data_IF_281353240567
#
_entry.id   IF_281353240567
#
_cell.length_a   1.000
_cell.length_b   1.000
_cell.length_c   1.000
_cell.angle_alpha   90.00
_cell.angle_beta   90.00
_cell.angle_gamma   90.00
#
_symmetry.space_group_name_H-M   'P 1'
#
loop_
_entity.id
_entity.type
_entity.pdbx_description
1 polymer ?
#
# COMPACT_ATOMS: atom_id res chain seq x y z
N UNK A 1 8.27 0.11 -14.85
CA UNK A 1 8.03 0.79 -13.79
C UNK A 1 7.10 1.29 -13.75
N UNK A 2 6.83 0.86 -12.80
CA UNK A 2 5.42 0.79 -11.82
C UNK A 2 4.75 2.94 -11.96
N UNK A 3 3.43 2.73 -11.92
CA UNK A 3 2.91 3.72 -11.81
C UNK A 3 3.13 4.56 -10.64
N UNK A 4 3.38 3.91 -9.39
CA UNK A 4 3.68 4.92 -8.33
C UNK A 4 4.80 5.91 -8.22
N UNK A 5 6.10 5.06 -9.01
CA UNK A 5 7.22 6.09 -8.88
C UNK A 5 6.89 6.92 -9.88
N UNK A 6 6.15 7.03 -11.04
CA UNK A 6 6.00 8.74 -11.13
C UNK A 6 5.15 9.63 -10.53
N UNK A 7 4.21 9.00 -9.47
CA UNK A 7 3.60 9.83 -8.60
C UNK A 7 4.83 10.80 -7.44
N UNK A 8 5.62 10.08 -7.16
CA UNK A 8 6.78 10.03 -6.00
C UNK A 8 7.58 11.35 -6.67
N UNK A 9 7.89 11.15 -8.03
CA UNK A 9 8.80 12.12 -9.20
C UNK A 9 8.08 13.12 -9.46
N UNK A 10 6.96 12.97 -9.53
CA UNK A 10 6.45 14.56 -9.31
C UNK A 10 5.99 15.39 -8.62
N UNK A 11 5.67 14.12 -7.29
CA UNK A 11 6.01 15.19 -5.96
C UNK A 11 7.34 16.03 -5.71
N UNK A 12 8.16 15.24 -5.57
CA UNK A 12 9.78 15.68 -5.64
C UNK A 12 9.99 16.60 -6.65
N UNK A 13 9.65 16.67 -7.92
CA UNK A 13 10.07 17.73 -8.95
C UNK A 13 9.19 19.65 -8.37
N UNK A 14 7.46 18.86 -8.04
CA UNK A 14 6.62 20.13 -7.43
C UNK A 14 7.63 20.85 -6.20
N UNK A 15 7.91 19.64 -5.70
CA UNK A 15 8.23 20.48 -3.89
C UNK A 15 9.84 21.20 -4.16
N UNK A 16 10.26 20.65 -5.07
CA UNK A 16 11.73 21.05 -5.25
C UNK A 16 11.39 22.37 -5.91
N UNK A 17 10.55 22.59 -6.49
CA UNK A 17 10.25 23.84 -7.59
C UNK A 17 9.89 25.00 -6.71
N UNK A 18 8.72 24.15 -5.86
CA UNK A 18 8.41 25.36 -4.62
C UNK A 18 9.61 25.96 -3.87
N UNK A 19 10.50 24.97 -3.28
CA UNK A 19 11.66 25.69 -2.54
C UNK A 19 12.40 26.44 -3.20
N UNK A 20 12.40 26.59 -4.71
CA UNK A 20 13.28 27.61 -5.12
C UNK A 20 12.54 28.88 -5.56
N UNK A 21 11.25 28.76 -6.19
CA UNK A 21 10.39 29.97 -6.10
C UNK A 21 10.39 30.70 -4.85
N UNK A 22 10.05 30.06 -3.84
CA UNK A 22 9.73 31.07 -2.27
C UNK A 22 10.61 31.85 -1.71
N UNK A 23 12.06 31.51 -2.08
CA UNK A 23 12.65 32.93 -1.76
C UNK A 23 13.04 34.08 -2.30
N UNK A 24 12.80 33.90 -3.32
CA UNK A 24 12.41 35.10 -4.55
C UNK A 24 11.29 36.20 -4.19
N UNK A 25 10.29 35.20 -3.81
CA UNK A 25 8.77 36.21 -3.59
C UNK A 25 9.30 36.92 -2.25
N UNK A 26 9.59 36.30 -1.20
CA UNK A 26 9.81 36.57 0.00
C UNK A 26 10.98 37.55 0.34
N UNK A 27 11.80 37.53 -0.59
CA UNK A 27 13.49 38.11 -0.67
C UNK A 27 13.94 38.44 -1.69
N UNK A 28 13.02 39.18 -2.48
CA UNK A 28 13.58 39.89 -3.84
C UNK A 28 14.35 40.77 -3.86
N UNK A 29 14.81 41.72 -3.00
CA UNK A 29 15.91 42.78 -3.02
C UNK A 29 16.44 42.39 -2.13
N UNK A 30 17.40 41.09 -1.30
CA UNK A 30 18.35 40.58 -1.06
C UNK A 30 18.85 39.62 -1.74
N UNK A 31 19.31 39.57 -2.97
CA UNK A 31 20.33 39.65 -4.03
C UNK A 31 21.44 38.17 -3.22
N UNK A 32 21.55 38.53 -2.08
CA UNK A 32 22.81 38.08 -1.24
C UNK A 32 23.27 38.96 -0.16
N UNK A 33 24.00 38.71 0.90
CA UNK A 33 25.41 38.40 1.55
C UNK A 33 26.35 37.93 0.98
N UNK A 34 27.35 39.28 0.44
CA UNK A 34 28.81 38.07 -0.17
C UNK A 34 29.18 37.46 0.86
N UNK A 35 28.75 36.38 0.54
CA UNK A 35 29.25 35.49 1.69
C UNK A 35 30.87 35.03 0.98
N UNK A 36 31.54 35.85 1.23
CA UNK A 36 33.41 35.11 0.60
C UNK A 36 34.12 34.24 1.55
N UNK A 37 33.51 33.50 2.33
CA UNK A 37 33.46 32.58 2.72
C UNK A 37 34.26 31.77 1.92
N UNK A 38 35.14 30.67 2.67
CA UNK A 38 35.91 29.22 1.89
C UNK A 38 34.82 27.94 1.67
N UNK A 39 34.04 28.73 0.32
CA UNK A 39 33.13 27.33 -0.03
C UNK A 39 33.28 25.77 0.59
N UNK A 40 34.55 25.57 0.97
CA UNK A 40 34.93 24.00 1.01
C UNK A 40 34.39 23.84 2.26
N UNK A 41 34.62 24.68 3.34
CA UNK A 41 34.38 25.04 5.09
C UNK A 41 32.74 24.51 5.12
N UNK A 42 32.02 25.44 3.76
CA UNK A 42 29.87 25.10 3.92
C UNK A 42 29.62 24.08 3.30
N UNK A 43 30.55 23.59 2.56
CA UNK A 43 29.88 22.24 1.87
C UNK A 43 30.52 21.04 3.14
N UNK A 44 31.55 21.19 3.44
CA UNK A 44 32.00 20.40 4.47
C UNK A 44 30.70 20.45 5.77
N UNK A 45 30.54 21.56 6.27
CA UNK A 45 29.93 21.75 7.40
C UNK A 45 28.27 21.09 7.13
N UNK A 46 27.48 21.72 5.92
CA UNK A 46 26.73 20.54 4.89
C UNK A 46 26.64 19.20 4.81
N UNK A 47 27.54 18.78 4.28
CA UNK A 47 28.06 17.19 4.57
C UNK A 47 27.50 16.89 5.71
N UNK A 48 28.16 17.63 6.61
CA UNK A 48 27.92 16.92 8.38
C UNK A 48 26.42 16.87 8.53
N UNK A 49 26.49 18.22 8.26
CA UNK A 49 24.54 18.17 8.69
C UNK A 49 24.03 16.98 8.28
N UNK A 50 24.24 16.92 6.86
CA UNK A 50 23.11 15.59 6.17
C UNK A 50 23.65 13.86 6.61
N UNK A 51 24.69 14.08 7.43
CA UNK A 51 25.13 12.71 8.33
C UNK A 51 24.07 13.03 8.94
N UNK A 52 24.04 13.74 10.40
CA UNK A 52 23.65 13.88 10.99
C UNK A 52 22.24 13.46 11.16
N UNK A 53 21.69 14.18 9.94
CA UNK A 53 20.27 14.06 9.94
C UNK A 53 19.83 12.54 9.11
N UNK A 54 20.35 12.13 8.53
CA UNK A 54 20.57 10.61 8.21
C UNK A 54 20.61 9.27 9.24
N UNK A 55 21.52 9.90 9.85
CA UNK A 55 21.83 8.87 11.20
C UNK A 55 20.69 8.86 12.17
N UNK A 56 20.05 9.93 12.53
CA UNK A 56 18.93 10.06 12.99
C UNK A 56 17.43 9.50 12.15
N UNK A 57 16.88 9.82 11.10
CA UNK A 57 16.22 9.44 10.20
C UNK A 57 16.69 7.59 10.04
N UNK A 58 17.55 7.71 9.63
CA UNK A 58 18.27 5.99 9.38
C UNK A 58 18.70 5.44 10.18
N UNK A 59 18.52 5.14 11.88
CA UNK A 59 19.17 4.35 12.89
C UNK A 59 19.40 3.06 12.50
N UNK A 60 18.96 2.11 11.65
CA UNK A 60 19.14 1.34 11.19
C UNK A 60 19.83 0.99 9.87
N UNK A 61 20.41 1.48 9.78
CA UNK A 61 21.40 1.76 8.58
C UNK A 61 23.07 1.72 8.64
N UNK A 62 23.47 0.86 7.78
CA UNK A 62 24.91 1.23 8.13
C UNK A 62 25.81 2.34 7.54
N UNK A 63 26.49 3.07 8.90
CA UNK A 63 27.50 3.92 8.60
C UNK A 63 27.72 4.40 6.81
N UNK A 64 28.05 3.58 6.17
CA UNK A 64 28.56 4.03 4.78
C UNK A 64 27.25 4.10 3.92
N UNK A 65 25.77 3.78 4.18
CA UNK A 65 24.91 4.04 3.72
C UNK A 65 24.30 5.54 3.90
N UNK A 66 24.23 6.17 5.38
CA UNK A 66 24.09 7.33 5.65
C UNK A 66 25.29 8.27 4.72
N UNK A 67 26.30 7.56 4.72
CA UNK A 67 27.34 8.64 4.11
C UNK A 67 27.14 8.83 2.77
N UNK A 68 26.64 7.90 2.16
CA UNK A 68 26.09 7.41 0.75
C UNK A 68 25.21 8.45 0.24
N UNK A 69 24.04 8.71 1.37
CA UNK A 69 22.42 9.06 0.94
C UNK A 69 22.96 10.93 1.62
N UNK A 70 23.88 11.21 2.39
CA UNK A 70 24.51 12.55 2.62
C UNK A 70 25.14 12.94 0.80
N UNK A 71 25.95 12.18 0.51
CA UNK A 71 27.05 12.90 -0.63
C UNK A 71 25.81 12.86 -1.56
N UNK A 72 24.36 11.64 -1.80
CA UNK A 72 23.51 11.69 -2.65
C UNK A 72 22.30 13.23 -2.95
N UNK A 73 22.60 13.66 -1.14
CA UNK A 73 21.65 14.79 -1.46
C UNK A 73 21.67 16.16 -1.60
N UNK A 74 24.14 15.80 -1.09
CA UNK A 74 24.05 17.11 -1.78
C UNK A 74 24.10 17.06 -2.98
N UNK A 75 24.61 16.36 -3.64
CA UNK A 75 24.72 16.09 -5.28
C UNK A 75 23.40 16.84 -5.73
N UNK A 76 21.74 16.20 -5.25
CA UNK A 76 20.83 16.71 -5.42
C UNK A 76 20.76 18.35 -5.45
N UNK A 77 20.92 18.56 -4.36
CA UNK A 77 21.07 19.82 -3.96
C UNK A 77 21.86 20.99 -4.59
N UNK A 78 22.51 20.52 -5.40
CA UNK A 78 23.36 21.22 -5.96
C UNK A 78 23.12 21.53 -7.52
N UNK A 79 22.32 20.09 -7.55
CA UNK A 79 21.39 20.36 -9.14
C UNK A 79 20.18 21.36 -9.11
N UNK A 80 19.52 21.36 -7.81
CA UNK A 80 19.02 22.58 -7.58
C UNK A 80 19.21 23.75 -7.64
N UNK A 81 20.54 24.00 -7.17
CA UNK A 81 21.15 25.69 -6.94
C UNK A 81 21.50 25.50 -8.51
N UNK A 82 22.15 24.75 -9.67
CA UNK A 82 22.16 25.13 -10.72
C UNK A 82 21.09 25.24 -11.74
N UNK A 83 19.76 24.25 -11.09
CA UNK A 83 18.77 24.73 -11.91
C UNK A 83 18.32 25.89 -11.56
N UNK A 84 18.38 26.17 -10.10
CA UNK A 84 17.64 27.68 -10.18
C UNK A 84 18.50 28.59 -10.63
N UNK A 85 19.91 28.65 -10.96
CA UNK A 85 20.73 29.34 -11.82
C UNK A 85 20.08 29.65 -13.31
N UNK A 86 19.84 28.75 -13.90
CA UNK A 86 19.40 28.51 -15.19
C UNK A 86 18.06 29.35 -14.36
N UNK A 87 17.23 28.90 -14.54
CA UNK A 87 15.97 29.74 -14.16
C UNK A 87 15.79 31.40 -13.69
N UNK A 88 17.20 32.29 -13.19
CA UNK A 88 17.69 33.28 -12.96
C UNK A 88 18.11 33.35 -14.14
N UNK A 89 18.47 33.08 -14.58
CA UNK A 89 19.41 33.62 -16.26
C UNK A 89 18.17 33.77 -17.14
N UNK A 90 17.35 32.75 -17.49
CA UNK A 90 16.00 33.09 -17.69
C UNK A 90 15.09 34.09 -17.68
N UNK A 91 15.13 34.26 -16.51
CA UNK A 91 14.00 35.23 -16.22
C UNK A 91 14.02 36.84 -15.74
N UNK A 92 15.39 36.93 -15.49
CA UNK A 92 15.92 38.13 -15.09
C UNK A 92 17.19 38.35 -16.07
N UNK A 93 17.36 37.84 -17.11
CA UNK A 93 18.53 38.11 -18.73
C UNK A 93 20.27 38.07 -18.01
N UNK A 94 20.45 37.59 -16.77
CA UNK A 94 21.54 37.58 -16.17
C UNK A 94 23.04 37.02 -16.33
N UNK A 95 23.81 37.16 -16.66
CA UNK A 95 24.83 36.84 -16.95
C UNK A 95 25.07 34.99 -16.66
N UNK A 96 25.43 34.03 -17.40
CA UNK A 96 25.24 32.70 -17.07
C UNK A 96 26.12 32.78 -15.38
N UNK A 97 27.84 33.34 -16.02
CA UNK A 97 28.15 32.81 -14.44
C UNK A 97 27.92 33.54 -13.22
N UNK A 98 27.29 34.91 -13.19
CA UNK A 98 26.42 35.39 -12.20
C UNK A 98 25.31 34.75 -11.48
N UNK A 99 24.73 34.21 -12.51
CA UNK A 99 22.83 33.62 -12.04
C UNK A 99 23.69 32.25 -11.63
N UNK A 100 25.01 31.75 -12.19
CA UNK A 100 24.98 29.66 -11.33
C UNK A 100 25.66 30.36 -10.32
N UNK A 101 26.34 31.68 -9.96
CA UNK A 101 26.64 31.52 -8.42
C UNK A 101 25.81 31.93 -7.56
N UNK A 102 24.81 32.78 -7.80
CA UNK A 102 23.40 33.46 -7.41
C UNK A 102 22.95 31.49 -6.73
N UNK A 103 22.88 30.80 -8.08
CA UNK A 103 21.54 30.16 -7.65
C UNK A 103 22.91 28.76 -6.44
N UNK A 104 23.79 28.68 -6.77
CA UNK A 104 24.63 27.62 -5.91
C UNK A 104 24.84 28.30 -4.66
N UNK A 105 25.08 29.13 -4.31
CA UNK A 105 26.08 29.63 -3.38
C UNK A 105 25.37 31.19 -2.66
N UNK A 106 25.10 32.15 -3.35
CA UNK A 106 25.36 33.33 -2.63
C UNK A 106 23.70 33.96 -2.69
N UNK A 107 22.55 33.38 -3.10
CA UNK A 107 21.38 33.52 -2.78
C UNK A 107 21.30 32.80 -0.75
N UNK A 108 21.44 32.95 -0.05
CA UNK A 108 21.44 32.47 1.17
C UNK A 108 19.92 32.16 2.01
N UNK A 109 19.03 32.74 1.04
CA UNK A 109 17.43 32.08 1.73
C UNK A 109 17.16 30.98 0.97
N UNK A 110 17.68 30.99 -0.20
CA UNK A 110 17.28 29.77 -1.09
C UNK A 110 18.14 28.43 -0.57
N UNK A 111 19.46 28.92 -0.22
CA UNK A 111 20.72 27.79 -0.15
C UNK A 111 19.72 27.19 1.09
N UNK A 112 19.53 28.39 2.27
CA UNK A 112 19.36 27.50 3.58
C UNK A 112 17.83 26.55 3.28
N UNK A 113 17.07 27.50 2.78
CA UNK A 113 15.97 26.41 2.73
C UNK A 113 15.97 24.97 1.80
N UNK A 114 16.74 25.34 0.87
CA UNK A 114 17.58 24.13 0.23
C UNK A 114 18.05 23.33 1.32
N UNK A 115 18.80 23.22 1.69
CA UNK A 115 19.72 22.78 2.55
C UNK A 115 19.20 22.10 3.48
N UNK A 116 17.92 22.69 4.43
CA UNK A 116 17.49 22.21 5.57
C UNK A 116 16.29 21.25 4.67
N UNK A 117 15.81 21.77 3.47
CA UNK A 117 14.55 20.79 2.86
C UNK A 117 14.78 19.18 2.00
N UNK A 118 16.00 19.56 1.44
CA UNK A 118 16.31 18.33 0.66
C UNK A 118 16.92 16.92 1.51
N UNK A 119 16.71 16.97 2.85
CA UNK A 119 17.16 15.54 3.41
C UNK A 119 15.86 14.83 3.29
N UNK A 120 14.40 15.85 3.68
CA UNK A 120 13.50 15.68 3.85
C UNK A 120 12.53 15.10 2.30
N UNK A 121 13.08 15.75 1.28
CA UNK A 121 12.23 15.69 -0.09
C UNK A 121 12.71 14.10 -0.52
N UNK A 122 13.93 14.01 -0.01
CA UNK A 122 14.68 12.71 -0.63
C UNK A 122 14.27 11.25 0.26
N UNK A 123 14.18 11.69 1.47
CA UNK A 123 13.82 10.52 2.37
C UNK A 123 12.75 9.30 1.62
N UNK A 124 11.62 9.58 1.61
CA UNK A 124 11.02 8.59 0.62
C UNK A 124 11.84 7.61 -0.34
N UNK A 125 12.09 8.37 -1.23
CA UNK A 125 13.24 7.57 -2.22
C UNK A 125 14.36 6.65 -1.43
N UNK A 126 14.87 6.97 -0.70
CA UNK A 126 16.29 6.47 0.13
C UNK A 126 15.40 5.26 1.24
N UNK A 127 14.10 5.41 1.52
CA UNK A 127 13.49 4.01 2.64
C UNK A 127 13.30 3.02 1.33
N UNK A 128 12.58 3.96 0.71
CA UNK A 128 12.84 2.28 -0.46
C UNK A 128 13.99 1.90 -0.81
N UNK A 129 14.67 2.35 -1.08
CA UNK A 129 16.26 1.49 -1.36
C UNK A 129 16.95 1.12 -0.34
N UNK A 130 16.55 1.51 0.77
CA UNK A 130 16.53 0.95 2.35
C UNK A 130 16.28 -0.73 2.31
N UNK A 131 14.87 -0.62 1.78
CA UNK A 131 13.98 -1.48 2.17
C UNK A 131 14.53 -2.64 1.23
N UNK A 132 14.76 -2.21 -0.23
CA UNK A 132 15.16 -3.23 -1.45
C UNK A 132 16.21 -3.83 -1.24
N UNK A 133 17.23 -2.57 -0.79
CA UNK A 133 18.48 -3.10 0.18
C UNK A 133 18.94 -4.12 0.95
N UNK A 134 17.94 -4.50 2.06
CA UNK A 134 17.80 -5.21 2.73
C UNK A 134 17.50 -6.95 2.18
N UNK A 135 16.73 -7.01 1.19
CA UNK A 135 16.69 -8.07 0.84
C UNK A 135 15.39 -8.76 1.24
N UNK A 136 14.75 -8.20 1.40
CA UNK A 136 13.55 -8.31 2.27
C UNK A 136 12.56 -9.03 1.22
N UNK A 137 12.70 -10.62 0.52
CA UNK A 137 12.79 -11.67 -0.19
C UNK A 137 10.87 -10.91 -0.43
N UNK A 138 10.91 -10.35 -1.81
CA UNK A 138 9.62 -10.60 -2.26
C UNK A 138 9.75 -11.88 -2.95
N UNK A 139 8.93 -12.62 -2.28
CA UNK A 139 8.92 -14.05 -2.66
C UNK A 139 8.25 -13.84 -4.01
N UNK A 140 9.15 -14.93 -5.31
CA UNK A 140 8.59 -14.51 -6.35
C UNK A 140 7.17 -15.01 -6.27
N UNK A 141 6.58 -13.49 -6.87
CA UNK A 141 5.00 -14.28 -7.36
C UNK A 141 5.17 -14.88 -8.94
N UNK A 142 5.09 -16.33 -8.67
CA UNK A 142 5.75 -16.92 -9.36
C UNK A 142 3.76 -16.84 -10.23
N UNK A 143 3.36 -15.71 -10.84
CA UNK A 143 2.44 -16.06 -12.03
C UNK A 143 2.39 -17.14 -12.57
N UNK A 144 1.80 -17.31 -12.04
CA UNK A 144 0.85 -19.21 -12.99
C UNK A 144 0.02 -18.03 -13.26
N UNK A 145 0.48 -17.87 -14.88
CA UNK A 145 -0.59 -17.43 -16.11
C UNK A 145 -1.36 -18.81 -16.53
N UNK A 146 -2.62 -18.81 -15.19
CA UNK A 146 -3.65 -20.01 -15.31
C UNK A 146 -4.76 -19.44 -16.66
N UNK A 147 -4.65 -20.09 -17.70
CA UNK A 147 -5.34 -19.82 -18.84
C UNK A 147 -6.93 -20.29 -18.11
N UNK A 148 -7.81 -18.70 -18.31
CA UNK A 148 -9.09 -18.91 -17.98
C UNK A 148 -9.86 -19.48 -18.56
N UNK A 149 -10.26 -20.88 -17.30
CA UNK A 149 -10.82 -21.66 -18.54
C UNK A 149 -12.54 -20.86 -18.34
N UNK A 150 -13.31 -21.12 -19.54
CA UNK A 150 -14.25 -20.02 -19.99
C UNK A 150 -15.49 -21.19 -18.73
N UNK A 151 -16.00 -20.07 -17.98
CA UNK A 151 -17.12 -20.55 -16.90
C UNK A 151 -18.31 -20.78 -17.73
N UNK A 152 -18.52 -22.28 -17.59
CA UNK A 152 -19.50 -22.95 -18.05
C UNK A 152 -21.06 -22.61 -17.51
N UNK A 153 -21.69 -21.29 -17.97
CA UNK A 153 -23.18 -20.75 -17.61
C UNK A 153 -24.27 -22.31 -18.68
N UNK A 154 -24.43 -23.39 -17.57
CA UNK A 154 -25.81 -23.45 -17.85
C UNK A 154 -25.72 -24.45 -16.72
N UNK A 155 -26.87 -24.46 -15.75
CA UNK A 155 -27.47 -25.39 -15.03
C UNK A 155 -28.59 -25.42 -15.64
N UNK A 156 -28.80 -26.46 -16.57
CA UNK A 156 -29.98 -27.28 -17.03
C UNK A 156 -29.86 -29.00 -16.94
N UNK A 157 -30.50 -28.88 -16.12
CA UNK A 157 -30.78 -30.79 -15.36
C UNK A 157 -31.20 -31.20 -17.28
N UNK A 158 -30.24 -32.44 -17.43
CA UNK A 158 -31.16 -33.73 -17.89
C UNK A 158 -30.82 -35.30 -17.76
N UNK A 159 -31.15 -36.47 -17.47
CA UNK A 159 -30.65 -37.23 -17.70
C UNK A 159 -29.95 -37.46 -18.67
N UNK A 160 -28.73 -38.59 -18.96
CA UNK A 160 -28.32 -39.33 -19.35
C UNK A 160 -26.76 -40.44 -19.28
N UNK A 161 -27.40 -41.67 -19.24
CA UNK A 161 -26.32 -42.78 -18.84
C UNK A 161 -25.71 -42.69 -20.24
N UNK A 162 -24.13 -42.40 -20.70
CA UNK A 162 -23.66 -43.75 -20.88
C UNK A 162 -22.02 -43.88 -20.98
N UNK A 163 -21.69 -45.20 -20.80
CA UNK A 163 -20.46 -45.46 -20.90
C UNK A 163 -19.84 -45.57 -21.88
N UNK A 164 -18.23 -44.96 -21.80
CA UNK A 164 -17.34 -45.14 -22.73
C UNK A 164 -16.08 -44.88 -22.23
N UNK A 165 -14.83 -46.22 -22.25
CA UNK A 165 -13.65 -46.37 -22.00
C UNK A 165 -12.52 -45.33 -22.24
N UNK A 166 -11.56 -44.92 -22.20
CA UNK A 166 -10.60 -43.92 -22.50
C UNK A 166 -9.65 -44.02 -21.49
N UNK A 167 -8.25 -44.47 -21.49
CA UNK A 167 -7.15 -44.94 -20.88
C UNK A 167 -6.39 -43.35 -21.02
N UNK A 168 -5.76 -42.88 -20.12
CA UNK A 168 -5.03 -41.76 -20.46
C UNK A 168 -4.30 -40.94 -18.91
N UNK A 169 -3.95 -41.51 -18.05
CA UNK A 169 -3.09 -41.41 -17.52
C UNK A 169 -1.98 -41.02 -17.50
N UNK A 170 -2.24 -38.99 -17.47
CA UNK A 170 -1.25 -38.36 -17.00
C UNK A 170 -1.48 -38.27 -15.56
N UNK A 171 -0.61 -38.67 -14.92
CA UNK A 171 -0.54 -38.52 -13.20
C UNK A 171 -0.34 -37.06 -12.75
N UNK A 172 -1.52 -36.64 -12.05
CA UNK A 172 -0.89 -35.10 -11.43
C UNK A 172 -0.94 -35.20 -10.03
N UNK A 173 0.25 -35.50 -9.71
CA UNK A 173 1.31 -35.20 -8.75
C UNK A 173 1.96 -33.96 -8.38
N UNK A 174 1.85 -33.51 -7.48
CA UNK A 174 2.19 -32.11 -6.58
C UNK A 174 1.79 -30.94 -7.27
N UNK A 175 1.22 -30.16 -6.03
CA UNK A 175 0.96 -30.10 -5.09
C UNK A 175 -0.24 -29.01 -4.58
N UNK A 176 -1.61 -29.84 -3.53
CA UNK A 176 -2.09 -29.56 -2.89
C UNK A 176 -2.32 -30.71 -1.93
N UNK A 177 -1.65 -31.16 -0.61
CA UNK A 177 -1.51 -31.89 0.14
C UNK A 177 -1.31 -31.76 1.51
N UNK A 178 -2.46 -29.69 1.56
CA UNK A 178 -2.59 -29.95 2.99
C UNK A 178 -3.54 -28.70 2.60
N UNK A 179 -4.58 -29.30 2.78
CA UNK A 179 -5.78 -29.53 4.42
C UNK A 179 -6.91 -30.53 4.86
N UNK A 180 -5.86 -31.64 5.26
CA UNK A 180 -7.07 -32.68 6.25
C UNK A 180 -7.22 -31.58 7.17
N UNK A 181 -8.43 -31.03 7.31
CA UNK A 181 -8.98 -30.58 8.49
C UNK A 181 -8.94 -29.42 8.44
N UNK A 182 -9.55 -28.32 7.49
CA UNK A 182 -9.58 -27.01 7.32
C UNK A 182 -10.82 -26.42 8.76
N UNK A 183 -10.13 -25.85 10.07
CA UNK A 183 -10.63 -25.35 10.94
C UNK A 183 -10.92 -24.07 10.27
N UNK A 184 -11.95 -23.26 11.09
CA UNK A 184 -12.35 -21.95 10.21
C UNK A 184 -11.35 -20.99 10.53
N UNK A 185 -10.55 -21.32 12.02
CA UNK A 185 -9.72 -20.37 11.91
C UNK A 185 -8.25 -20.51 11.06
N UNK A 186 -7.92 -21.55 10.98
CA UNK A 186 -6.89 -21.47 10.02
C UNK A 186 -7.48 -21.16 8.33
N UNK A 187 -8.34 -20.95 7.78
CA UNK A 187 -8.61 -19.78 6.79
C UNK A 187 -8.58 -18.23 7.18
N UNK A 188 -9.06 -17.88 8.60
CA UNK A 188 -8.92 -16.40 9.38
C UNK A 188 -7.28 -16.36 9.16
N UNK A 189 -7.02 -17.34 10.05
CA UNK A 189 -5.03 -17.39 9.78
C UNK A 189 -4.42 -16.63 8.74
N UNK A 190 -5.12 -17.74 7.46
CA UNK A 190 -4.43 -17.38 6.10
C UNK A 190 -4.62 -15.82 5.43
N UNK A 191 -5.62 -15.36 5.58
CA UNK A 191 -6.39 -14.05 5.87
C UNK A 191 -5.58 -12.79 6.38
N UNK A 192 -5.16 -13.39 7.57
CA UNK A 192 -4.19 -12.40 8.79
C UNK A 192 -2.77 -12.57 8.50
N UNK A 193 -2.12 -13.18 8.04
CA UNK A 193 -0.96 -13.27 7.20
C UNK A 193 -0.55 -12.55 6.35
N UNK A 194 -2.35 -11.96 5.28
CA UNK A 194 -1.64 -10.98 4.70
C UNK A 194 -1.05 -9.64 5.12
N UNK A 195 -0.07 -8.93 4.40
CA UNK A 195 0.63 -7.50 5.06
C UNK A 195 -0.50 -6.95 5.00
N UNK A 196 -0.55 -6.02 6.41
CA UNK A 196 -1.80 -4.90 6.56
C UNK A 196 -3.18 -5.58 6.42
N UNK A 197 -3.34 -6.84 6.74
CA UNK A 197 -4.50 -7.03 7.59
C UNK A 197 -4.36 -7.16 9.13
N UNK A 198 -5.20 -6.48 9.33
CA UNK A 198 -5.34 -6.54 11.30
C UNK A 198 -6.10 -7.04 11.73
N UNK A 199 -7.47 -7.63 11.44
CA UNK A 199 -8.47 -8.67 12.28
C UNK A 199 -9.12 -9.06 10.64
N UNK A 200 -9.65 -10.46 11.04
CA UNK A 200 -10.81 -11.68 10.32
C UNK A 200 -11.44 -11.97 11.25
N UNK A 201 -12.86 -11.91 11.21
CA UNK A 201 -13.91 -12.33 12.28
C UNK A 201 -15.48 -13.00 11.14
N UNK A 202 -15.16 -13.71 11.12
CA UNK A 202 -16.64 -14.53 11.17
C UNK A 202 -17.58 -14.59 11.97
N UNK A 203 -18.79 -13.43 11.58
CA UNK A 203 -19.67 -13.31 12.52
C UNK A 203 -20.92 -13.93 11.78
N UNK A 204 -21.93 -14.67 12.34
CA UNK A 204 -23.29 -14.79 12.52
C UNK A 204 -24.44 -13.95 11.91
N UNK A 205 -25.66 -13.93 12.05
CA UNK A 205 -26.77 -13.69 11.52
C UNK A 205 -27.02 -12.96 12.50
N UNK A 206 -26.93 -12.71 13.25
CA UNK A 206 -27.61 -12.61 14.88
C UNK A 206 -26.36 -11.64 15.67
N UNK A 207 -25.05 -11.63 14.78
CA UNK A 207 -23.96 -10.76 15.39
C UNK A 207 -23.02 -11.34 16.56
N UNK A 208 -23.18 -12.43 16.46
CA UNK A 208 -21.98 -13.31 17.37
C UNK A 208 -20.76 -13.95 16.48
N UNK A 209 -19.85 -13.48 17.48
CA UNK A 209 -18.47 -14.06 16.74
C UNK A 209 -18.51 -15.30 16.56
N UNK A 210 -18.19 -16.16 15.90
CA UNK A 210 -18.13 -17.54 15.15
C UNK A 210 -16.53 -18.22 15.19
N UNK A 211 -15.91 -17.41 14.89
CA UNK A 211 -14.36 -17.70 14.61
C UNK A 211 -12.86 -16.13 14.34
N UNK A 212 -12.52 -15.94 14.85
CA UNK A 212 -11.32 -14.34 15.31
C UNK A 212 -10.13 -15.18 14.85
N UNK A 213 -9.42 -14.17 14.23
CA UNK A 213 -8.20 -13.92 14.28
C UNK A 213 -7.42 -12.27 13.94
N UNK A 214 -7.39 -11.48 15.18
CA UNK A 214 -7.12 -10.40 15.47
C UNK A 214 -5.85 -10.13 15.97
N UNK A 215 -5.66 -8.91 15.81
CA UNK A 215 -4.49 -7.79 16.55
C UNK A 215 -4.78 -7.59 17.88
N UNK A 216 -4.14 -7.75 19.06
CA UNK A 216 -4.75 -7.22 20.27
C UNK A 216 -5.33 -5.72 20.17
N UNK A 217 -5.39 -4.97 19.12
CA UNK A 217 -5.67 -3.57 19.45
C UNK A 217 -7.20 -3.63 18.91
N UNK A 218 -7.82 -4.81 17.99
CA UNK A 218 -9.09 -5.01 17.83
C UNK A 218 -9.75 -5.98 18.43
N UNK A 219 -11.11 -5.45 19.10
CA UNK A 219 -11.96 -5.93 19.61
C UNK A 219 -12.71 -7.18 19.00
N UNK A 220 -13.00 -8.03 18.37
CA UNK A 220 -13.57 -9.40 17.95
C UNK A 220 -15.17 -8.71 17.91
N UNK A 221 -15.68 -8.74 19.07
CA UNK A 221 -17.21 -8.28 19.75
C UNK A 221 -17.65 -6.48 18.96
N UNK A 222 -16.80 -6.16 19.21
CA UNK A 222 -16.81 -4.80 18.61
C UNK A 222 -17.07 -4.71 16.64
N UNK A 223 -16.24 -5.25 16.52
CA UNK A 223 -16.02 -5.81 15.00
C UNK A 223 -17.60 -6.46 14.31
N UNK A 224 -18.25 -7.53 15.38
CA UNK A 224 -19.14 -8.32 14.67
C UNK A 224 -20.86 -6.99 15.23
N UNK A 225 -20.52 -6.65 16.08
CA UNK A 225 -21.32 -5.65 16.22
C UNK A 225 -21.77 -4.48 15.29
N UNK A 226 -20.20 -3.82 14.63
CA UNK A 226 -20.28 -3.13 13.79
C UNK A 226 -20.64 -3.77 12.36
N UNK A 227 -20.29 -4.91 12.08
CA UNK A 227 -20.71 -5.33 10.79
C UNK A 227 -22.42 -5.92 10.75
N UNK A 228 -23.14 -6.36 11.74
CA UNK A 228 -24.35 -6.41 11.89
C UNK A 228 -24.89 -5.22 11.46
N UNK A 229 -24.66 -3.93 12.25
CA UNK A 229 -25.47 -2.91 12.27
C UNK A 229 -25.32 -2.42 11.27
N UNK A 230 -24.21 -2.65 10.19
CA UNK A 230 -24.06 -2.12 8.80
C UNK A 230 -24.98 -2.72 7.98
N UNK A 231 -24.23 -3.56 7.89
CA UNK A 231 -24.87 -5.00 7.07
C UNK A 231 -26.60 -4.47 6.93
N UNK A 232 -27.37 -4.50 8.50
CA UNK A 232 -28.90 -4.10 8.48
C UNK A 232 -29.70 -3.07 7.75
N UNK A 233 -28.51 -1.90 7.79
CA UNK A 233 -28.93 -1.04 7.67
C UNK A 233 -28.89 -0.45 5.92
N UNK A 234 -28.03 -1.46 5.16
CA UNK A 234 -27.87 -1.22 3.69
C UNK A 234 -28.91 -2.26 3.58
N UNK A 235 -28.92 -3.36 3.91
CA UNK A 235 -30.19 -4.39 3.61
C UNK A 235 -31.66 -3.85 3.21
N UNK A 236 -31.58 -3.00 4.58
CA UNK A 236 -33.12 -2.16 4.56
C UNK A 236 -33.39 -1.19 3.43
N UNK A 237 -31.82 -0.87 3.22
CA UNK A 237 -31.55 0.59 2.34
C UNK A 237 -32.17 -0.34 1.08
N UNK A 238 -31.37 -1.46 0.20
CA UNK A 238 -31.57 -2.16 -0.63
C UNK A 238 -32.92 -2.58 -1.14
N UNK A 239 -33.52 -3.22 0.09
CA UNK A 239 -35.04 -3.84 0.23
C UNK A 239 -35.67 -2.46 -0.24
N UNK A 240 -35.70 -1.66 0.00
CA UNK A 240 -36.82 0.08 -0.25
C UNK A 240 -36.83 0.38 -1.61
N UNK A 241 -35.39 -0.15 -2.16
CA UNK A 241 -34.76 -0.57 -3.96
C UNK A 241 -35.51 -1.05 -4.58
N UNK A 242 -36.08 -2.47 -3.63
CA UNK A 242 -36.55 -3.65 -4.68
C UNK A 242 -34.94 -4.40 -5.18
N UNK A 243 -33.91 -4.06 -4.71
CA UNK A 243 -32.74 -4.78 -4.90
C UNK A 243 -32.12 -5.79 -3.65
N UNK A 244 -31.67 -6.76 -4.29
CA UNK A 244 -31.48 -8.06 -3.43
C UNK A 244 -30.46 -7.51 -2.37
N UNK A 245 -30.24 -8.36 -1.05
CA UNK A 245 -29.34 -8.32 -0.14
C UNK A 245 -28.01 -8.29 -0.49
N UNK A 246 -26.55 -7.43 0.02
CA UNK A 246 -25.20 -7.11 -0.39
C UNK A 246 -24.69 -7.96 -0.15
N UNK A 247 -24.12 -8.49 -1.48
CA UNK A 247 -22.74 -9.60 -1.19
C UNK A 247 -21.44 -9.25 -0.32
N UNK A 248 -21.08 -8.63 -0.99
CA UNK A 248 -19.98 -7.41 -0.30
C UNK A 248 -20.20 -5.91 -0.13
N UNK A 249 -19.89 -5.48 0.86
CA UNK A 249 -19.45 -4.03 1.66
C UNK A 249 -18.18 -3.52 1.86
N UNK A 250 -17.50 -2.43 0.74
CA UNK A 250 -16.22 -2.20 1.63
C UNK A 250 -16.39 -0.59 1.80
N UNK A 251 -15.69 -0.16 2.87
CA UNK A 251 -15.66 0.82 3.76
C UNK A 251 -14.18 1.62 3.55
N UNK A 252 -13.66 2.30 3.42
CA UNK A 252 -12.58 2.99 3.82
C UNK A 252 -12.83 4.44 4.25
N UNK A 253 -11.90 4.11 5.56
CA UNK A 253 -11.09 5.37 6.46
C UNK A 253 -9.99 5.96 5.94
N UNK A 254 -9.77 7.01 6.76
CA UNK A 254 -8.14 7.69 6.40
C UNK A 254 -7.10 6.29 6.47
N UNK A 255 -7.26 5.52 7.47
CA UNK A 255 -5.94 4.56 8.20
C UNK A 255 -6.43 2.96 7.69
N UNK A 256 -7.81 3.03 7.53
CA UNK A 256 -8.38 1.37 7.44
C UNK A 256 -9.30 0.58 6.29
N UNK A 257 -9.22 -0.28 5.58
CA UNK A 257 -9.95 -0.83 4.60
C UNK A 257 -10.45 -2.25 5.36
N UNK A 258 -12.17 -1.43 5.74
CA UNK A 258 -13.04 -2.51 6.23
C UNK A 258 -13.80 -3.69 4.87
N UNK A 259 -13.99 -4.63 5.06
CA UNK A 259 -14.29 -5.54 3.64
C UNK A 259 -15.49 -6.59 4.65
N UNK A 260 -16.55 -6.62 4.22
CA UNK A 260 -17.63 -7.36 4.66
C UNK A 260 -18.12 -8.19 3.58
N UNK A 261 -18.20 -9.39 3.95
CA UNK A 261 -18.47 -10.50 2.78
C UNK A 261 -19.34 -11.61 2.97
N UNK A 262 -20.64 -11.24 2.53
CA UNK A 262 -21.31 -12.49 3.41
C UNK A 262 -21.43 -13.87 2.35
N UNK A 263 -21.64 -14.75 3.55
CA UNK A 263 -21.18 -16.22 3.18
C UNK A 263 -22.31 -16.85 3.78
N UNK A 264 -23.12 -17.17 2.90
CA UNK A 264 -24.51 -17.66 3.31
C UNK A 264 -25.09 -17.27 4.39
N UNK A 265 -25.50 -17.43 5.26
CA UNK A 265 -25.96 -16.43 6.39
C UNK A 265 -25.02 -16.09 7.59
N UNK A 266 -24.01 -16.00 7.30
CA UNK A 266 -22.47 -15.66 8.06
C UNK A 266 -21.88 -14.37 7.30
N UNK A 267 -21.22 -13.35 7.42
CA UNK A 267 -20.67 -12.31 7.31
C UNK A 267 -18.83 -12.42 8.00
N UNK A 268 -18.10 -13.14 6.59
CA UNK A 268 -16.66 -12.60 7.22
C UNK A 268 -16.33 -10.44 6.47
N UNK A 269 -15.69 -10.89 7.68
CA UNK A 269 -15.70 -8.84 8.35
C UNK A 269 -13.94 -8.99 8.24
N UNK A 270 -13.14 -8.14 7.36
CA UNK A 270 -11.71 -7.90 7.20
C UNK A 270 -10.91 -6.61 7.24
N UNK A 271 -10.43 -6.59 8.48
CA UNK A 271 -9.97 -5.53 8.31
C UNK A 271 -8.04 -4.99 8.22
N UNK A 272 -7.80 -3.54 7.17
CA UNK A 272 -6.76 -4.12 6.77
C UNK A 272 -6.21 -2.37 7.06
N UNK A 273 -5.05 -2.05 6.33
CA UNK A 273 -4.02 -1.17 6.30
C UNK A 273 -5.07 -0.33 4.71
N UNK A 274 -5.56 0.85 4.54
CA UNK A 274 -6.04 1.40 3.56
C UNK A 274 -4.89 0.94 2.31
N UNK A 275 -3.40 0.68 2.27
CA UNK A 275 -3.28 0.91 1.42
C UNK A 275 -2.76 -0.86 0.35
N UNK A 276 -3.54 -1.44 1.24
CA UNK A 276 -3.25 -3.11 0.61
C UNK A 276 -4.04 -2.92 -1.05
N UNK A 277 -3.28 -3.81 -1.67
CA UNK A 277 -3.22 -4.33 -3.00
C UNK A 277 -4.48 -5.33 -3.43
N UNK A 278 -4.97 -5.25 -4.84
CA UNK A 278 -5.41 -5.71 -5.31
C UNK A 278 -6.08 -7.31 -4.72
N UNK A 279 -4.97 -7.90 -4.52
CA UNK A 279 -4.72 -9.41 -3.79
C UNK A 279 -5.86 -9.71 -2.77
N UNK A 280 -4.92 -8.71 -1.88
CA UNK A 280 -5.98 -8.94 -0.41
C UNK A 280 -7.38 -9.32 -0.98
N UNK A 281 -8.21 -8.66 -2.23
CA UNK A 281 -9.49 -9.24 -2.54
C UNK A 281 -9.72 -10.77 -3.25
N UNK A 282 -8.87 -11.24 -3.77
CA UNK A 282 -8.45 -12.26 -4.22
C UNK A 282 -8.90 -12.97 -3.14
N UNK A 283 -7.73 -12.88 -2.40
CA UNK A 283 -7.61 -13.72 -1.06
C UNK A 283 -8.66 -13.92 -0.27
N UNK A 284 -9.52 -12.57 -0.04
CA UNK A 284 -10.79 -12.65 0.78
C UNK A 284 -11.97 -13.58 -0.12
N UNK A 285 -11.80 -13.37 -1.53
CA UNK A 285 -13.23 -14.22 -2.23
C UNK A 285 -12.33 -15.94 -2.44
N UNK A 286 -11.10 -15.96 -1.92
CA UNK A 286 -11.18 -18.10 -1.64
C UNK A 286 -11.38 -18.20 -0.49
N UNK A 287 -10.89 -16.97 0.56
CA UNK A 287 -11.73 -17.35 1.89
C UNK A 287 -13.04 -17.53 1.88
N UNK A 288 -13.61 -16.85 1.67
CA UNK A 288 -15.02 -16.99 1.47
C UNK A 288 -15.57 -18.38 0.87
N UNK A 289 -15.10 -18.76 -0.28
CA UNK A 289 -15.46 -20.07 -0.79
C UNK A 289 -14.89 -21.24 -0.07
N UNK A 290 -13.21 -21.07 1.00
CA UNK A 290 -13.19 -22.09 1.66
C UNK A 290 -13.69 -22.12 2.68
N UNK A 291 -14.53 -21.12 3.59
CA UNK A 291 -15.68 -21.55 4.50
C UNK A 291 -16.73 -21.51 4.16
N UNK A 292 -17.37 -21.39 2.88
CA UNK A 292 -18.45 -22.12 2.41
C UNK A 292 -18.67 -23.17 2.19
N UNK A 293 -17.35 -24.10 1.93
CA UNK A 293 -17.02 -25.22 1.55
C UNK A 293 -17.34 -26.69 3.14
N UNK A 294 -16.48 -25.31 3.99
CA UNK A 294 -16.72 -25.93 5.60
C UNK A 294 -17.77 -25.89 5.83
N UNK A 295 -18.51 -24.60 5.89
CA UNK A 295 -20.19 -24.78 6.35
C UNK A 295 -21.03 -25.65 5.75
N UNK A 296 -20.76 -26.25 4.44
CA UNK A 296 -21.41 -26.98 3.71
C UNK A 296 -21.02 -28.86 4.15
N UNK A 297 -19.98 -28.67 4.48
CA UNK A 297 -19.92 -29.88 5.09
C UNK A 297 -20.04 -30.52 6.48
N UNK A 298 -19.59 -29.17 7.25
CA UNK A 298 -20.10 -29.77 8.80
C UNK A 298 -21.97 -29.31 9.15
N UNK A 299 -22.50 -28.35 8.38
CA UNK A 299 -24.02 -28.21 8.88
C UNK A 299 -24.67 -28.60 7.56
N UNK A 300 -25.89 -29.54 7.93
CA UNK A 300 -26.88 -29.52 6.80
C UNK A 300 -27.63 -28.89 6.14
N UNK A 301 -27.90 -28.78 4.80
CA UNK A 301 -28.41 -27.11 4.22
C UNK A 301 -29.49 -27.19 4.81
N UNK A 302 -30.41 -27.15 5.53
CA UNK A 302 -31.70 -26.98 6.08
C UNK A 302 -31.05 -26.16 6.99
N UNK A 303 -29.83 -26.06 7.93
CA UNK A 303 -29.86 -24.69 8.81
C UNK A 303 -29.14 -23.84 7.95
N UNK A 304 -28.91 -24.13 7.10
CA UNK A 304 -27.93 -22.81 5.91
C UNK A 304 -28.60 -21.76 4.89
N UNK A 305 -30.13 -22.03 5.40
CA UNK A 305 -31.32 -21.68 4.09
C UNK A 305 -32.94 -21.00 5.07
N UNK A 306 -32.26 -20.78 6.39
CA UNK A 306 -33.49 -20.08 7.51
C UNK A 306 -33.57 -19.05 7.10
N UNK A 307 -33.10 -18.09 6.33
CA UNK A 307 -33.32 -16.22 6.41
C UNK A 307 -33.80 -15.87 4.68
N UNK A 308 -34.48 -17.00 3.62
CA UNK A 308 -34.84 -16.26 2.54
C UNK A 308 -36.26 -16.24 2.94
N UNK A 309 -37.07 -16.34 4.02
CA UNK A 309 -38.46 -15.50 3.97
C UNK A 309 -38.87 -14.60 4.53
#
# INVERSE_FOLDING_TARGET
MNSDYKGEIRGILLVSFFIMVVPLIFFPKDFGLKVDWLLPLLFALELGWYMLIFFILFSKASALKVFLFAWTTLGYRIGLGIGFGIFLLIMFSLPLSFSLKLGIFQYMPAFLLQALMSPFVLKSPFETFVRRAKGVKKMPIEFQKKETEPFPSTFASERSKEKLDGEGAVSPQKEIKVIRGTNLESVLHYLREYAGVKAAVLVDSEGLVVAKDSSSDFDPEKIASFARCLKEANDQTLHRMGEKASERIGIYTSDLWICLNQVDNFTLVVMSDRQTDELLSVRILQSTGMIKKFLTERYQPNILKVVEE
#
